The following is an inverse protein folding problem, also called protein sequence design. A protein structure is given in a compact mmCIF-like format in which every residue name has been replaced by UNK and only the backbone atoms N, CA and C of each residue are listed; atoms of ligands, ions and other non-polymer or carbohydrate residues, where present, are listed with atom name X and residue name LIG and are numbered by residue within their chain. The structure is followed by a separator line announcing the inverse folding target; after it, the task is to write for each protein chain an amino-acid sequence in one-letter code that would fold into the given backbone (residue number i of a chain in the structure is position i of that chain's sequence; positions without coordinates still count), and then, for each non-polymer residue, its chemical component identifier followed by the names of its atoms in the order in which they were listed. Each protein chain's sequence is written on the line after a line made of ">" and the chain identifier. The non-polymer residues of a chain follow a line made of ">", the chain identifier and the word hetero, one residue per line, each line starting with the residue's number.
data_IF_473605782653
#
_entry.id   IF_473605782653
#
_cell.length_a   1.000
_cell.length_b   1.000
_cell.length_c   1.000
_cell.angle_alpha   90.00
_cell.angle_beta   90.00
_cell.angle_gamma   90.00
#
_symmetry.space_group_name_H-M   'P 1'
#
loop_
_entity.id
_entity.type
_entity.pdbx_description
1 polymer ?
#
# COMPACT_ATOMS: atom_id res chain seq x y z
N UNK A 1 7.04 22.66 -11.01
CA UNK A 1 6.21 21.52 -10.41
C UNK A 1 6.15 21.91 -8.43
N UNK A 2 5.23 22.14 -8.44
CA UNK A 2 5.02 22.26 -6.87
C UNK A 2 5.52 23.69 -6.22
N UNK A 3 5.86 24.36 -7.10
CA UNK A 3 7.19 25.59 -6.67
C UNK A 3 6.06 26.87 -5.72
N UNK A 4 4.76 26.50 -5.61
CA UNK A 4 3.90 27.27 -4.94
C UNK A 4 2.95 26.57 -4.25
N UNK A 5 3.75 25.42 -3.34
CA UNK A 5 3.16 24.87 -2.18
C UNK A 5 4.03 24.48 -1.22
N UNK A 6 3.70 25.83 0.17
CA UNK A 6 4.51 25.71 1.44
C UNK A 6 5.40 24.71 2.13
N UNK A 7 6.06 24.64 2.45
CA UNK A 7 6.49 23.64 3.59
C UNK A 7 5.95 22.73 4.24
N UNK A 8 4.83 23.80 4.91
CA UNK A 8 4.17 23.25 5.64
C UNK A 8 2.60 22.27 5.46
N UNK A 9 2.58 22.98 4.16
CA UNK A 9 1.57 22.21 3.38
C UNK A 9 1.75 21.06 2.76
N UNK A 10 2.61 20.70 2.44
CA UNK A 10 3.80 19.52 1.95
C UNK A 10 4.32 18.69 3.28
N UNK A 11 4.28 19.22 4.41
CA UNK A 11 4.11 17.94 5.10
C UNK A 11 3.26 17.76 5.91
N UNK A 12 2.05 18.57 5.78
CA UNK A 12 0.84 18.20 6.12
C UNK A 12 0.02 17.06 5.37
N UNK A 13 0.49 17.09 4.41
CA UNK A 13 0.35 16.09 2.88
C UNK A 13 0.67 14.64 3.07
N UNK A 14 2.33 14.86 3.71
CA UNK A 14 3.00 13.52 3.94
C UNK A 14 2.47 13.08 5.52
N UNK A 15 1.81 13.99 6.43
CA UNK A 15 1.42 13.19 7.44
C UNK A 15 -0.08 12.68 7.51
N UNK A 16 -0.37 13.30 6.59
CA UNK A 16 -1.59 12.86 6.44
C UNK A 16 -2.32 11.87 5.33
N UNK A 17 -1.15 11.60 4.16
CA UNK A 17 -0.96 10.52 2.96
C UNK A 17 -0.40 9.54 4.34
N UNK A 18 0.66 9.74 4.71
CA UNK A 18 1.21 8.64 5.84
C UNK A 18 0.04 7.53 7.18
N UNK A 19 -0.88 8.48 7.47
CA UNK A 19 -1.52 8.47 8.53
C UNK A 19 -2.86 7.40 7.49
N UNK A 20 -3.55 8.08 6.23
CA UNK A 20 -3.80 7.30 5.46
C UNK A 20 -3.87 5.81 5.43
N UNK A 21 -2.58 5.74 4.93
CA UNK A 21 -1.85 4.32 4.48
C UNK A 21 -1.83 3.33 5.63
N UNK A 22 -1.49 4.05 6.93
CA UNK A 22 -1.50 2.83 8.08
C UNK A 22 -2.51 2.69 8.81
N UNK A 23 -3.50 3.46 8.44
CA UNK A 23 -4.58 2.80 8.61
C UNK A 23 -5.70 2.36 7.39
N UNK A 24 -4.77 1.70 6.22
CA UNK A 24 -5.41 0.96 5.28
C UNK A 24 -4.87 -0.58 5.59
N UNK A 25 -3.20 -0.28 5.77
CA UNK A 25 -2.53 -1.36 5.93
C UNK A 25 -2.81 -2.24 7.39
N UNK A 26 -2.80 -1.48 8.29
CA UNK A 26 -3.26 -1.98 9.66
C UNK A 26 -4.82 -2.16 9.37
N UNK A 27 -5.83 -0.96 9.25
CA UNK A 27 -6.88 -1.64 9.49
C UNK A 27 -7.88 -2.73 8.46
N UNK A 28 -7.34 -3.17 7.33
CA UNK A 28 -8.09 -4.13 6.44
C UNK A 28 -6.91 -5.66 6.87
N UNK A 29 -5.97 -5.58 7.55
CA UNK A 29 -4.89 -6.44 8.20
C UNK A 29 -5.89 -6.87 9.96
N UNK A 30 -6.18 -6.13 10.20
CA UNK A 30 -7.23 -6.61 11.27
C UNK A 30 -8.41 -6.97 11.07
N UNK A 31 -9.20 -6.36 9.89
CA UNK A 31 -10.63 -6.88 9.25
C UNK A 31 -10.40 -7.93 8.94
N UNK A 32 -9.48 -8.17 7.99
CA UNK A 32 -8.94 -9.82 7.34
C UNK A 32 -8.87 -11.05 8.35
N UNK A 33 -8.18 -10.95 9.22
CA UNK A 33 -7.98 -11.54 10.23
C UNK A 33 -9.06 -12.00 11.30
N UNK A 34 -9.93 -10.75 11.50
CA UNK A 34 -11.28 -11.26 11.78
C UNK A 34 -11.95 -11.96 11.20
N UNK A 35 -12.10 -11.51 9.67
CA UNK A 35 -13.11 -12.58 8.76
C UNK A 35 -12.61 -13.56 8.29
N UNK A 36 -11.21 -14.20 8.40
CA UNK A 36 -11.00 -15.65 7.63
C UNK A 36 -9.64 -15.52 8.72
N UNK A 37 -9.72 -17.28 9.25
CA UNK A 37 -8.86 -17.80 9.97
C UNK A 37 -7.46 -18.07 8.82
N UNK A 38 -8.06 -18.41 7.76
CA UNK A 38 -6.56 -18.60 6.47
C UNK A 38 -6.25 -17.33 6.03
N UNK A 39 -4.58 -17.65 6.60
CA UNK A 39 -3.61 -16.74 6.81
C UNK A 39 -3.05 -16.09 5.26
N UNK A 40 -3.42 -16.87 4.33
CA UNK A 40 -3.38 -16.77 2.85
C UNK A 40 -4.39 -15.52 2.62
N UNK A 41 -5.79 -16.38 2.72
CA UNK A 41 -7.04 -15.26 2.40
C UNK A 41 -7.14 -13.69 3.34
N UNK A 42 -6.60 -13.61 4.40
CA UNK A 42 -6.20 -12.21 5.35
C UNK A 42 -4.68 -11.42 4.36
N UNK A 43 -4.00 -12.34 4.02
CA UNK A 43 -3.12 -11.65 3.12
C UNK A 43 -3.35 -10.93 1.74
N UNK A 44 -4.49 -11.51 1.08
CA UNK A 44 -4.71 -11.42 0.10
C UNK A 44 -5.36 -10.51 0.00
N UNK A 45 -6.35 -10.17 1.05
CA UNK A 45 -7.49 -9.28 1.88
C UNK A 45 -6.45 -7.61 2.06
N UNK A 46 -5.40 -8.02 2.60
CA UNK A 46 -4.36 -6.73 3.58
C UNK A 46 -3.76 -6.42 2.13
N UNK A 47 -3.05 -7.06 1.66
CA UNK A 47 -1.98 -6.39 0.18
C UNK A 47 -3.04 -6.21 -1.20
N UNK A 48 -3.99 -6.17 -1.31
CA UNK A 48 -5.29 -5.63 -2.29
C UNK A 48 -5.30 -4.64 -1.39
N UNK A 49 -6.59 -4.33 -0.33
CA UNK A 49 -6.38 -3.20 -0.17
C UNK A 49 -5.58 -1.83 0.08
N UNK A 50 -4.10 -2.23 0.74
CA UNK A 50 -2.96 -1.83 0.86
C UNK A 50 -2.10 -1.15 -0.67
N UNK A 51 -2.45 -2.05 -1.46
CA UNK A 51 -1.96 -1.68 -3.00
C UNK A 51 -2.99 -0.81 -3.31
N UNK A 52 -4.45 -0.88 -3.08
CA UNK A 52 -5.18 0.40 -4.35
C UNK A 52 -4.91 1.51 -2.96
N UNK A 53 -5.01 1.01 -1.84
CA UNK A 53 -5.32 2.39 -0.98
C UNK A 53 -4.19 3.17 -1.28
N UNK A 54 -2.54 2.83 -1.15
CA UNK A 54 -1.55 3.09 -1.80
C UNK A 54 -1.41 3.90 -3.20
N UNK A 55 -2.25 3.43 -3.69
CA UNK A 55 -1.98 4.38 -5.61
C UNK A 55 -3.12 5.41 -5.35
N UNK A 56 -3.79 5.37 -5.00
CA UNK A 56 -4.82 6.28 -4.65
C UNK A 56 -4.45 7.65 -3.51
N UNK A 57 -3.59 7.47 -2.48
CA UNK A 57 -3.26 8.25 -1.90
C UNK A 57 -2.26 9.08 -2.99
N UNK A 58 -1.06 8.31 -3.40
CA UNK A 58 -0.49 8.50 -4.24
C UNK A 58 -0.94 9.70 -4.99
N UNK A 59 -1.50 9.17 -5.58
CA UNK A 59 -2.41 10.00 -6.97
C UNK A 59 -2.89 11.00 -6.51
N UNK A 60 -3.75 10.97 -5.03
CA UNK A 60 -4.16 12.52 -4.42
C UNK A 60 -3.43 13.44 -3.87
N UNK A 61 -2.18 13.07 -3.16
CA UNK A 61 -0.89 13.96 -2.64
C UNK A 61 -0.03 13.55 -3.19
N UNK A 62 0.49 13.23 -4.51
CA UNK A 62 1.60 13.25 -5.09
C UNK A 62 1.37 15.19 -6.02
N UNK A 63 0.62 15.96 -6.45
CA UNK A 63 0.27 17.40 -6.64
C UNK A 63 1.09 18.06 -5.59
N UNK A 64 0.90 18.01 -4.15
CA UNK A 64 1.21 18.20 -2.89
C UNK A 64 2.07 18.52 -2.80
N UNK A 65 2.41 17.50 -2.44
CA UNK A 65 4.22 16.77 -2.08
C UNK A 65 5.03 16.20 -2.57
N UNK A 66 4.61 15.40 -3.53
CA UNK A 66 5.11 14.64 -4.36
C UNK A 66 4.95 12.48 -3.85
N UNK A 67 4.28 12.82 -2.40
CA UNK A 67 3.75 11.59 -1.89
C UNK A 67 4.75 10.70 -1.32
N UNK A 68 5.78 11.12 -1.14
CA UNK A 68 6.88 10.61 -0.84
C UNK A 68 6.26 8.80 0.05
N UNK A 69 5.66 9.14 1.35
CA UNK A 69 4.96 8.81 2.48
C UNK A 69 6.07 7.95 3.07
N UNK A 70 7.58 7.70 2.65
CA UNK A 70 8.77 6.74 2.78
C UNK A 70 9.78 7.52 3.17
N UNK A 71 10.15 7.80 4.62
CA UNK A 71 11.72 8.47 4.35
C UNK A 71 12.88 7.63 3.38
N UNK A 72 12.38 6.53 3.13
CA UNK A 72 14.04 6.09 2.27
C UNK A 72 13.31 6.46 0.71
N UNK A 73 12.38 6.77 0.40
CA UNK A 73 11.84 7.44 -0.75
C UNK A 73 11.95 9.17 -0.66
N UNK A 74 11.92 9.20 0.12
CA UNK A 74 12.55 11.26 0.42
C UNK A 74 13.81 10.87 0.46
N UNK A 75 14.67 10.34 1.57
CA UNK A 75 15.81 10.25 1.36
C UNK A 75 16.75 10.32 -0.07
N UNK A 76 15.79 9.28 -1.49
CA UNK A 76 16.28 9.01 -2.50
C UNK A 76 16.26 10.82 -3.34
N UNK A 77 15.22 11.43 -3.05
CA UNK A 77 15.09 12.81 -4.15
C UNK A 77 16.02 13.59 -3.25
N UNK A 78 16.32 13.65 -1.93
CA UNK A 78 17.39 14.12 -1.20
C UNK A 78 18.76 14.07 -1.67
N UNK A 79 18.93 12.43 -1.97
CA UNK A 79 20.14 12.20 -2.96
C UNK A 79 20.48 12.73 -4.45
N UNK A 80 19.19 13.05 -5.17
CA UNK A 80 19.08 13.11 -6.16
C UNK A 80 19.24 14.44 -6.17
N UNK A 81 19.34 15.74 -5.26
CA UNK A 81 19.01 17.06 -5.60
C UNK A 81 21.23 17.06 -4.91
N UNK A 82 21.56 16.47 -3.79
CA UNK A 82 22.68 16.05 -3.55
C UNK A 82 24.01 16.17 -4.61
N UNK A 83 23.29 15.32 -5.62
CA UNK A 83 24.14 15.13 -7.25
C UNK A 83 24.10 15.89 -8.41
N UNK A 84 23.15 16.70 -8.24
CA UNK A 84 22.66 18.04 -8.94
C UNK A 84 21.64 18.11 -9.97
N UNK A 85 21.26 17.04 -9.45
CA UNK A 85 19.30 16.88 -9.84
C UNK A 85 18.51 17.65 -9.03
N UNK A 86 17.53 17.62 -9.40
CA UNK A 86 15.87 18.14 -8.57
C UNK A 86 15.37 17.47 -7.63
N UNK A 87 15.39 17.64 -6.26
CA UNK A 87 14.67 16.94 -5.32
C UNK A 87 14.67 18.06 -3.94
N UNK A 88 14.37 17.13 -2.91
CA UNK A 88 14.05 18.13 -1.56
C UNK A 88 15.25 18.22 -0.89
N UNK A 89 15.82 19.39 -0.69
CA UNK A 89 16.64 20.37 0.37
C UNK A 89 16.71 19.19 1.70
N UNK A 90 18.30 19.14 2.64
CA UNK A 90 18.06 18.39 3.54
C UNK A 90 17.40 18.82 4.83
N UNK A 91 16.69 19.95 5.15
CA UNK A 91 15.42 20.32 6.04
C UNK A 91 14.20 20.12 5.50
N UNK A 92 14.06 19.80 4.35
CA UNK A 92 12.54 19.58 3.99
C UNK A 92 12.72 18.25 3.94
N UNK A 93 13.83 16.82 3.76
CA UNK A 93 13.75 15.83 3.78
C UNK A 93 13.28 15.70 5.25
N UNK A 94 14.00 15.78 6.18
CA UNK A 94 14.14 15.82 7.80
C UNK A 94 12.55 16.03 8.50
N UNK A 95 11.94 17.09 7.83
CA UNK A 95 10.59 17.50 7.88
C UNK A 95 9.19 16.54 7.53
N UNK A 96 9.74 15.58 6.28
CA UNK A 96 9.38 14.67 5.93
C UNK A 96 9.11 13.80 6.74
N UNK A 97 10.11 12.96 6.94
CA UNK A 97 10.30 11.85 7.67
C UNK A 97 9.73 11.97 8.79
N UNK A 98 9.86 13.60 9.34
CA UNK A 98 9.21 13.45 11.05
C UNK A 98 7.65 13.00 10.42
N UNK A 99 7.32 14.05 9.53
CA UNK A 99 5.69 13.90 9.40
C UNK A 99 5.04 12.71 8.81
N UNK A 100 5.83 12.12 7.85
CA UNK A 100 5.85 10.53 7.87
C UNK A 100 5.58 9.65 9.06
N UNK A 101 6.51 9.92 9.88
CA UNK A 101 6.54 8.71 10.86
C UNK A 101 5.70 9.09 11.97
N UNK A 102 5.37 10.94 12.50
CA UNK A 102 3.93 10.64 12.63
C UNK A 102 2.63 10.43 13.00
N UNK A 103 2.77 10.45 11.31
CA UNK A 103 1.46 9.92 10.47
C UNK A 103 1.35 8.46 10.53
N UNK A 104 2.24 7.89 10.37
CA UNK A 104 2.02 6.65 10.77
C UNK A 104 1.89 5.79 11.88
N UNK A 105 2.77 6.48 12.61
CA UNK A 105 1.85 6.10 14.05
C UNK A 105 0.72 6.69 14.61
N UNK A 106 -0.07 8.11 14.16
CA UNK A 106 -1.13 8.38 14.38
C UNK A 106 -2.29 7.30 12.80
N UNK A 107 -1.74 6.66 12.36
CA UNK A 107 -2.70 5.85 11.50
C UNK A 107 -2.72 4.75 12.14
N UNK A 108 -1.73 4.04 12.52
CA UNK A 108 -1.92 2.65 13.37
C UNK A 108 -3.01 2.69 14.47
N UNK A 109 -2.76 3.71 15.36
CA UNK A 109 -3.27 4.00 16.65
C UNK A 109 -5.02 4.12 16.16
N UNK A 110 -4.97 4.92 15.32
CA UNK A 110 -6.29 5.08 14.70
C UNK A 110 -6.50 3.99 14.15
N UNK A 111 -6.66 3.20 13.36
CA UNK A 111 -6.81 1.91 13.28
C UNK A 111 -7.11 1.41 14.18
N UNK A 112 -6.45 0.92 15.27
CA UNK A 112 -6.72 -0.27 16.27
C UNK A 112 -7.88 0.61 16.80
N UNK A 113 -7.86 2.11 17.27
CA UNK A 113 -10.07 2.72 18.24
C UNK A 113 -10.44 2.02 16.50
N UNK A 114 -10.43 2.40 15.52
CA UNK A 114 -12.29 2.02 14.08
C UNK A 114 -12.38 0.54 14.79
N UNK A 115 -11.37 -0.16 15.42
CA UNK A 115 -12.02 -1.70 15.21
C UNK A 115 -12.47 -1.68 17.17
N UNK A 116 -12.24 -0.89 18.07
CA UNK A 116 -12.36 -0.97 19.10
C UNK A 116 -11.46 -1.60 20.12
N UNK A 117 -10.12 -1.77 19.53
CA UNK A 117 -9.11 -2.53 20.13
C UNK A 117 -8.35 -1.02 21.11
N UNK A 118 -7.45 -1.61 21.82
CA UNK A 118 -6.50 -0.82 22.63
C UNK A 118 -5.59 0.12 21.90
N UNK A 119 -5.66 1.30 21.93
CA UNK A 119 -4.87 2.06 20.93
C UNK A 119 -3.99 2.39 21.47
N UNK A 120 -2.19 2.14 20.65
CA UNK A 120 -1.37 2.56 20.59
C UNK A 120 -0.72 1.27 21.61
N UNK A 121 -1.29 0.15 21.34
CA UNK A 121 -0.61 -1.04 22.15
C UNK A 121 0.46 -1.66 21.00
N UNK A 122 1.61 -2.01 21.92
CA UNK A 122 3.09 -2.32 21.13
C UNK A 122 2.89 -3.65 20.47
N UNK A 123 3.14 -3.98 19.60
CA UNK A 123 3.29 -5.28 18.61
C UNK A 123 3.79 -5.80 19.73
N UNK A 124 3.47 -7.47 19.71
CA UNK A 124 4.50 -8.10 19.96
C UNK A 124 5.07 -9.38 19.13
N UNK A 125 4.54 -9.24 18.05
CA UNK A 125 4.77 -10.20 16.59
C UNK A 125 6.28 -9.83 16.28
N UNK A 126 7.48 -10.86 17.10
CA UNK A 126 8.89 -10.61 16.55
C UNK A 126 8.99 -11.43 15.50
N UNK A 127 9.57 -10.25 14.32
CA UNK A 127 10.30 -10.63 12.79
C UNK A 127 11.86 -10.38 12.52
N UNK A 128 12.37 -11.33 13.30
CA UNK A 128 13.49 -11.51 12.90
C UNK A 128 14.33 -12.50 11.61
N UNK A 129 15.31 -12.76 11.62
CA UNK A 129 15.88 -13.57 11.09
C UNK A 129 16.44 -13.12 9.71
N UNK A 130 17.80 -13.64 9.38
CA UNK A 130 18.50 -13.02 8.16
C UNK A 130 17.65 -12.96 7.02
N UNK A 131 16.97 -13.84 6.56
CA UNK A 131 16.20 -13.68 5.47
C UNK A 131 15.02 -12.94 5.17
N UNK A 132 14.45 -12.54 6.09
CA UNK A 132 13.43 -11.28 6.31
C UNK A 132 14.59 -10.03 5.98
N UNK A 133 15.27 -9.81 6.70
CA UNK A 133 16.25 -8.39 6.24
C UNK A 133 16.48 -8.66 4.77
N UNK A 134 16.93 -9.31 3.91
CA UNK A 134 16.87 -9.78 2.53
C UNK A 134 15.84 -9.60 1.95
N UNK A 135 14.51 -10.07 2.14
CA UNK A 135 12.94 -9.49 2.02
C UNK A 135 12.99 -8.13 1.92
N UNK A 136 13.64 -7.27 2.98
CA UNK A 136 13.54 -5.97 3.41
C UNK A 136 14.00 -5.06 2.03
N UNK A 137 15.54 -5.59 2.26
CA UNK A 137 16.17 -5.08 0.85
C UNK A 137 16.27 -5.09 -0.45
N UNK A 138 15.61 -6.06 -0.38
CA UNK A 138 14.70 -6.55 -2.17
C UNK A 138 13.57 -5.73 -2.75
N UNK A 139 12.98 -6.10 -1.52
CA UNK A 139 11.58 -5.23 -1.70
C UNK A 139 11.76 -3.46 -1.85
N UNK A 140 12.86 -3.10 -0.62
CA UNK A 140 13.15 -1.57 -0.92
C UNK A 140 13.53 -1.23 -2.02
N UNK A 141 14.24 -2.09 -2.74
CA UNK A 141 15.64 -1.62 -3.70
C UNK A 141 14.43 -1.73 -4.80
N UNK A 142 13.65 -2.62 -4.87
CA UNK A 142 12.61 -2.97 -6.16
C UNK A 142 11.80 -1.54 -6.36
N UNK A 143 11.12 -0.88 -5.13
CA UNK A 143 10.59 0.41 -5.16
C UNK A 143 11.17 1.38 -5.45
N UNK A 144 12.38 1.50 -5.01
CA UNK A 144 13.03 2.62 -5.35
C UNK A 144 13.54 2.63 -7.12
N UNK A 145 13.78 1.34 -7.76
CA UNK A 145 13.91 1.22 -8.52
C UNK A 145 12.56 1.24 -9.70
N UNK A 146 11.96 1.10 -9.44
CA UNK A 146 10.29 1.57 -9.97
C UNK A 146 10.59 3.47 -10.45
N UNK A 147 10.21 3.97 -9.09
CA UNK A 147 10.22 5.31 -9.01
C UNK A 147 11.32 5.46 -9.54
N UNK A 148 12.76 5.43 -9.21
CA UNK A 148 13.54 6.32 -10.07
C UNK A 148 13.42 6.01 -11.58
N UNK A 149 13.08 4.79 -12.10
CA UNK A 149 13.33 3.74 -13.18
C UNK A 149 12.21 4.94 -14.24
N UNK A 150 10.68 5.07 -13.34
CA UNK A 150 9.82 5.94 -14.64
C UNK A 150 9.94 7.22 -14.21
N UNK A 151 11.06 8.06 -13.34
CA UNK A 151 10.71 8.98 -13.48
C UNK A 151 12.01 9.30 -14.33
N UNK A 152 13.22 8.91 -14.76
CA UNK A 152 14.22 8.74 -15.31
C UNK A 152 13.92 8.83 -16.98
N UNK A 153 12.47 7.82 -17.66
CA UNK A 153 11.86 7.61 -18.68
C UNK A 153 10.73 8.69 -19.28
N UNK A 154 11.13 9.24 -17.99
CA UNK A 154 9.69 10.49 -18.78
C UNK A 154 8.52 9.82 -18.31
N UNK A 155 8.17 8.93 -17.73
CA UNK A 155 6.75 7.86 -17.19
C UNK A 155 6.42 8.33 -15.49
N UNK A 156 6.54 9.49 -15.25
CA UNK A 156 6.44 9.56 -13.59
C UNK A 156 4.89 9.69 -13.54
N UNK A 157 3.99 9.66 -14.47
CA UNK A 157 2.78 10.20 -14.46
C UNK A 157 2.25 8.39 -13.90
N UNK A 158 3.02 7.20 -14.35
CA UNK A 158 2.72 5.70 -13.60
C UNK A 158 2.81 5.26 -12.65
N UNK A 159 3.49 6.20 -11.73
CA UNK A 159 4.43 6.08 -10.46
C UNK A 159 3.22 5.62 -9.73
N UNK A 160 2.03 6.20 -9.52
CA UNK A 160 1.12 5.67 -8.55
C UNK A 160 0.53 4.18 -8.58
N UNK A 161 0.17 3.78 -9.97
CA UNK A 161 -0.03 2.82 -10.39
C UNK A 161 0.69 1.21 -10.00
N UNK A 162 2.05 2.13 -10.68
CA UNK A 162 3.22 0.90 -10.68
C UNK A 162 3.81 0.80 -9.03
N UNK A 163 3.98 1.59 -8.30
CA UNK A 163 3.90 1.61 -7.08
C UNK A 163 2.88 0.81 -6.35
N UNK A 164 1.79 0.71 -6.41
CA UNK A 164 0.74 -0.21 -6.09
C UNK A 164 0.70 -1.45 -6.47
N UNK A 165 0.99 -1.57 -7.84
CA UNK A 165 1.23 -3.17 -8.65
C UNK A 165 2.63 -3.81 -7.79
N UNK A 166 3.42 -2.79 -7.37
CA UNK A 166 4.71 -3.64 -6.90
C UNK A 166 4.65 -3.77 -5.92
N UNK A 167 4.22 -3.12 -4.89
CA UNK A 167 3.81 -3.75 -3.34
C UNK A 167 2.84 -4.74 -3.18
N UNK A 168 1.96 -4.85 -3.86
CA UNK A 168 0.84 -5.97 -3.80
C UNK A 168 1.85 -7.26 -4.41
N UNK A 169 2.20 -7.14 -5.57
CA UNK A 169 3.52 -7.98 -5.59
C UNK A 169 4.74 -8.77 -4.37
N UNK A 170 5.42 -7.22 -4.30
CA UNK A 170 6.49 -7.57 -3.02
C UNK A 170 5.69 -7.85 -1.65
N UNK A 171 4.73 -7.66 -1.27
CA UNK A 171 4.12 -8.33 -0.36
C UNK A 171 4.12 -9.85 -0.10
N UNK A 172 4.04 -10.50 -1.26
CA UNK A 172 3.83 -11.83 -1.70
C UNK A 172 5.21 -12.66 -2.32
N UNK A 173 6.54 -11.68 -2.45
CA UNK A 173 7.29 -12.27 -3.57
C UNK A 173 8.76 -12.43 -2.34
N UNK A 174 8.10 -11.21 -0.89
CA UNK A 174 9.12 -11.02 -0.57
C UNK A 174 8.68 -12.34 1.34
N UNK A 175 9.59 -12.29 2.03
CA UNK A 175 9.47 -13.57 2.79
C UNK A 175 9.30 -12.53 4.40
N UNK A 176 9.38 -11.03 3.87
CA UNK A 176 9.07 -10.22 5.18
C UNK A 176 7.89 -9.58 4.78
N UNK A 177 7.09 -10.08 3.88
CA UNK A 177 5.31 -9.18 3.98
C UNK A 177 6.23 -7.80 3.41
N UNK A 178 7.29 -7.53 2.51
CA UNK A 178 7.86 -6.00 1.82
C UNK A 178 7.40 -4.79 2.68
N UNK A 179 7.47 -4.62 4.17
CA UNK A 179 7.39 -3.07 5.06
C UNK A 179 8.00 -1.92 4.05
N UNK A 180 9.33 -2.10 3.16
CA UNK A 180 9.76 -1.34 2.47
C UNK A 180 9.50 0.41 2.48
N UNK A 181 9.58 0.59 4.66
CA UNK A 181 9.14 1.85 4.77
C UNK A 181 9.64 2.11 5.98
N UNK A 182 10.34 2.74 6.42
CA UNK A 182 10.85 3.16 8.05
C UNK A 182 9.62 4.14 8.65
N UNK A 183 8.91 4.64 8.16
CA UNK A 183 8.12 5.17 8.81
C UNK A 183 6.49 3.98 8.79
N UNK A 184 6.73 3.55 8.08
CA UNK A 184 5.61 2.18 7.99
C UNK A 184 5.82 1.20 9.30
N UNK A 185 7.35 0.84 9.29
CA UNK A 185 7.50 -0.27 10.42
C UNK A 185 7.50 0.20 11.73
N UNK A 186 8.28 1.42 12.08
CA UNK A 186 7.55 2.00 13.34
C UNK A 186 6.52 2.02 13.61
N UNK A 187 5.61 2.96 12.65
CA UNK A 187 4.27 2.82 12.94
C UNK A 187 3.07 1.52 13.23
N UNK A 188 3.51 0.71 12.34
CA UNK A 188 3.34 -1.15 12.89
C UNK A 188 3.56 -1.20 13.71
N UNK A 189 4.46 -1.02 14.18
CA UNK A 189 5.12 -1.58 16.16
C UNK A 189 3.60 -1.16 17.41
N UNK A 190 2.90 -0.07 16.76
CA UNK A 190 2.01 0.48 17.66
C UNK A 190 1.09 -0.18 17.75
N UNK A 191 0.64 -1.16 16.69
CA UNK A 191 -0.50 -2.25 16.43
C UNK A 191 -0.18 -3.56 16.75
N UNK A 192 -1.05 -3.86 17.30
CA UNK A 192 -0.18 -5.57 17.92
C UNK A 192 -1.70 -6.61 16.78
N UNK A 193 -1.41 -6.23 16.18
CA UNK A 193 -2.48 -6.96 15.02
C UNK A 193 -1.51 -8.19 13.82
N UNK A 194 -1.88 -8.34 12.88
CA UNK A 194 -1.94 -9.27 12.13
C UNK A 194 -0.29 -8.39 11.07
N UNK A 195 -0.66 -6.74 10.90
CA UNK A 195 0.50 -6.43 10.20
C UNK A 195 1.42 -5.99 11.45
N UNK A 196 1.41 -6.01 12.39
CA UNK A 196 2.43 -5.93 13.29
C UNK A 196 3.56 -5.85 13.65
N UNK A 197 4.68 -5.69 13.96
CA UNK A 197 6.15 -5.77 14.12
C UNK A 197 6.49 -5.32 16.03
N UNK A 198 7.10 -5.98 16.68
CA UNK A 198 7.54 -5.97 17.54
C UNK A 198 9.01 -5.00 17.66
N UNK A 199 8.89 -4.03 18.63
CA UNK A 199 10.11 -2.94 18.55
C UNK A 199 11.44 -3.22 18.49
N UNK A 200 11.67 -4.44 19.15
CA UNK A 200 13.22 -5.21 19.34
C UNK A 200 13.34 -5.29 17.46
N UNK A 201 12.50 -6.01 16.97
CA UNK A 201 12.87 -5.91 15.32
C UNK A 201 12.85 -4.83 14.66
N UNK A 202 12.59 -3.30 14.90
CA UNK A 202 12.42 -2.78 14.36
C UNK A 202 14.09 -2.03 13.66
N UNK A 203 15.44 -1.99 14.81
CA UNK A 203 16.30 -1.77 14.26
C UNK A 203 17.00 -2.27 12.82
N UNK A 204 16.81 -3.69 12.95
CA UNK A 204 16.98 -4.66 11.66
C UNK A 204 16.36 -4.49 10.43
N UNK A 205 14.97 -3.97 10.31
CA UNK A 205 14.28 -3.80 9.17
C UNK A 205 14.75 -2.48 8.72
N UNK A 206 14.55 -1.42 9.50
CA UNK A 206 15.44 0.09 9.07
C UNK A 206 16.05 0.47 8.51
N UNK A 207 17.17 -0.73 8.83
CA UNK A 207 18.57 -0.80 8.24
C UNK A 207 18.37 -1.83 7.02
N UNK A 208 17.89 -2.31 7.22
CA UNK A 208 17.48 -3.46 5.59
C UNK A 208 17.32 -2.42 4.71
N UNK A 209 16.18 -1.79 5.64
CA UNK A 209 15.18 -0.48 3.81
C UNK A 209 16.22 0.76 3.28
N UNK A 210 17.03 0.82 4.35
CA UNK A 210 18.45 2.03 3.90
C UNK A 210 19.50 1.53 2.94
N UNK A 211 19.33 0.36 3.15
CA UNK A 211 20.72 -0.34 2.71
C UNK A 211 19.78 -0.75 0.98
N UNK A 212 18.30 -1.30 1.35
CA UNK A 212 17.78 -1.64 0.15
C UNK A 212 17.48 -0.32 -0.80
N UNK A 213 17.27 0.89 0.31
CA UNK A 213 17.36 1.86 -0.73
C UNK A 213 18.51 2.71 -1.78
N UNK A 214 19.77 2.11 -1.12
CA UNK A 214 21.06 2.25 -1.79
C UNK A 214 20.95 1.78 -2.75
N UNK A 215 20.74 0.06 -2.58
CA UNK A 215 20.79 -0.54 -4.00
C UNK A 215 19.98 -0.55 -5.20
N UNK A 216 18.80 -0.03 -4.45
CA UNK A 216 18.07 0.42 -5.76
C UNK A 216 18.36 1.70 -6.47
N UNK A 217 19.02 2.73 -5.82
CA UNK A 217 19.94 4.20 -6.46
C UNK A 217 20.69 4.05 -7.32
N UNK A 218 21.26 2.46 -6.84
CA UNK A 218 22.72 2.14 -7.51
C UNK A 218 22.55 1.48 -8.58
N UNK A 219 21.09 0.90 -9.08
CA UNK A 219 20.18 -0.07 -10.26
C UNK A 219 20.06 0.64 -10.75
N UNK A 220 19.29 1.88 -10.26
CA UNK A 220 18.54 2.71 -11.46
C UNK A 220 19.74 3.69 -11.99
N UNK A 221 21.03 4.30 -11.15
CA UNK A 221 21.70 4.89 -11.64
C UNK A 221 22.92 3.97 -13.01
N UNK A 222 23.08 2.61 -12.82
CA UNK A 222 23.64 1.66 -13.51
C UNK A 222 23.02 1.53 -14.65
N UNK A 223 20.88 0.84 -14.82
CA UNK A 223 20.78 0.90 -16.16
C UNK A 223 20.20 1.96 -16.73
N UNK A 224 19.71 3.35 -16.12
CA UNK A 224 19.17 4.32 -16.83
C UNK A 224 20.01 5.48 -16.62
N UNK A 225 21.66 5.33 -16.19
CA UNK A 225 22.35 6.60 -16.48
C UNK A 225 22.06 7.70 -15.43
N UNK A 226 23.32 8.55 -14.59
CA UNK A 226 23.15 9.06 -13.49
C UNK A 226 21.71 10.37 -13.57
N UNK A 227 21.27 10.94 -12.53
CA UNK A 227 20.71 12.09 -12.75
C UNK A 227 21.41 13.06 -13.73
N UNK A 228 21.09 13.19 -14.82
CA UNK A 228 21.66 14.37 -15.71
C UNK A 228 20.46 15.61 -15.23
N UNK A 229 21.36 16.85 -14.31
CA UNK A 229 21.44 18.35 -14.57
C UNK A 229 20.41 18.60 -15.85
N UNK A 230 18.87 19.16 -16.03
CA UNK A 230 18.05 19.74 -17.53
C UNK A 230 18.69 20.10 -18.36
N UNK A 231 19.31 18.84 -19.30
CA UNK A 231 19.71 18.87 -20.74
C UNK A 231 18.26 19.16 -21.32
N UNK A 232 17.91 20.59 -21.73
CA UNK A 232 17.05 20.58 -22.29
C UNK A 232 17.46 20.72 -23.98
N UNK A 233 18.05 19.50 -24.04
CA UNK A 233 18.96 19.25 -25.49
C UNK A 233 17.66 17.78 -26.38
N UNK A 234 16.48 17.97 -26.29
CA UNK A 234 15.40 17.20 -26.76
C UNK A 234 16.45 17.72 -28.57
N UNK A 235 16.14 17.18 -29.43
CA UNK A 235 16.42 17.51 -30.93
C UNK A 235 15.13 17.72 -30.87
N UNK A 236 14.42 19.36 -31.35
CA UNK A 236 13.27 19.39 -32.24
C UNK A 236 13.24 17.75 -33.04
N UNK A 237 12.18 17.17 -32.74
CA UNK A 237 11.92 16.10 -33.91
C UNK A 237 10.83 17.24 -34.23
N UNK A 238 11.96 17.43 -36.29
CA UNK A 238 11.08 18.29 -36.88
C UNK A 238 9.72 17.17 -37.45
N UNK A 239 8.65 17.38 -37.11
CA UNK A 239 7.39 17.20 -37.63
C UNK A 239 7.33 17.05 -38.76
N UNK A 240 7.97 16.00 -39.48
CA UNK A 240 7.47 15.78 -40.80
C UNK A 240 6.16 16.01 -41.38
N UNK A 241 5.18 16.90 -42.23
CA UNK A 241 3.74 16.75 -42.19
C UNK A 241 3.23 15.46 -42.45
N UNK A 242 2.99 14.64 -41.68
CA UNK A 242 2.07 13.41 -41.99
C UNK A 242 1.15 14.09 -42.82
N UNK A 243 1.22 13.55 -43.93
CA UNK A 243 0.40 13.37 -45.07
C UNK A 243 -1.05 12.59 -44.76
N UNK A 244 -2.29 13.52 -44.76
CA UNK A 244 -3.57 13.15 -44.21
C UNK A 244 -3.84 11.63 -44.81
N UNK A 245 -3.54 10.75 -44.18
CA UNK A 245 -4.15 9.58 -44.90
C UNK A 245 -5.84 9.98 -44.21
N UNK A 246 -6.76 9.78 -44.74
CA UNK A 246 -8.22 9.55 -44.20
C UNK A 246 -8.46 8.19 -43.41
N UNK A 247 -8.61 8.14 -42.15
CA UNK A 247 -8.98 6.82 -41.36
C UNK A 247 -10.37 6.95 -41.13
N UNK A 248 -10.94 6.47 -42.03
CA UNK A 248 -12.42 5.84 -41.78
C UNK A 248 -12.87 4.99 -40.34
N UNK A 249 -13.05 5.90 -39.60
CA UNK A 249 -13.69 5.24 -38.16
C UNK A 249 -14.77 4.71 -38.18
N UNK A 250 -14.77 3.28 -38.82
CA UNK A 250 -16.01 2.44 -38.47
C UNK A 250 -15.83 2.21 -37.10
N UNK A 251 -17.49 2.64 -36.81
CA UNK A 251 -17.88 2.29 -35.50
C UNK A 251 -18.28 0.97 -35.40
N UNK A 252 -16.85 0.59 -34.24
CA UNK A 252 -17.26 -1.16 -33.86
C UNK A 252 -18.62 -1.12 -32.79
N UNK A 253 -19.94 -1.67 -33.50
CA UNK A 253 -20.83 -2.04 -32.20
C UNK A 253 -20.14 -3.21 -31.21
N UNK A 254 -20.04 -2.55 -29.69
CA UNK A 254 -19.62 -3.33 -28.55
C UNK A 254 -20.86 -3.90 -28.05
N UNK A 255 -21.72 -5.41 -28.46
CA UNK A 255 -22.79 -5.99 -28.33
C UNK A 255 -22.29 -6.07 -26.54
N UNK A 256 -23.48 -6.17 -25.72
CA UNK A 256 -23.11 -5.70 -24.55
C UNK A 256 -23.46 -7.34 -24.08
N UNK A 257 -21.92 -7.94 -23.42
CA UNK A 257 -22.04 -9.02 -22.61
C UNK A 257 -22.74 -9.37 -21.71
N UNK A 258 -24.03 -9.90 -21.59
CA UNK A 258 -24.48 -10.60 -20.39
C UNK A 258 -23.61 -11.99 -20.36
N UNK A 259 -23.18 -11.62 -18.81
CA UNK A 259 -22.68 -12.45 -18.34
C UNK A 259 -23.75 -12.91 -17.34
N UNK A 260 -24.27 -14.44 -17.46
CA UNK A 260 -25.21 -14.91 -17.09
C UNK A 260 -24.69 -15.57 -15.60
N UNK A 261 -23.96 -15.26 -14.28
CA UNK A 261 -23.68 -15.77 -13.16
C UNK A 261 -24.46 -16.83 -12.62
N UNK A 262 -24.19 -18.33 -13.26
CA UNK A 262 -25.36 -18.99 -12.78
C UNK A 262 -24.61 -19.49 -11.05
N UNK A 263 -25.29 -19.38 -10.05
CA UNK A 263 -24.83 -19.59 -8.82
C UNK A 263 -25.35 -20.86 -8.42
N UNK A 264 -24.98 -21.72 -8.74
CA UNK A 264 -25.56 -23.39 -8.62
C UNK A 264 -24.87 -23.62 -6.30
N UNK A 265 -26.04 -23.30 -5.97
CA UNK A 265 -26.36 -23.34 -4.72
C UNK A 265 -26.19 -25.00 -3.93
N UNK A 266 -25.72 -25.75 -3.89
CA UNK A 266 -26.29 -27.23 -3.45
C UNK A 266 -27.24 -27.02 -1.68
N UNK A 267 -28.31 -27.28 -2.55
CA UNK A 267 -29.38 -27.21 -1.30
C UNK A 267 -29.34 -28.74 -0.77
N UNK A 268 -28.75 -28.64 0.32
CA UNK A 268 -28.91 -30.11 1.00
C UNK A 268 -30.10 -30.78 1.43
N UNK A 269 -30.82 -31.22 0.84
CA UNK A 269 -32.47 -31.54 1.19
C UNK A 269 -32.25 -32.91 1.68
N UNK A 270 -31.03 -32.78 2.56
CA UNK A 270 -31.36 -34.44 3.64
C UNK A 270 -31.58 -33.77 5.23
N UNK A 271 -32.38 -33.95 5.81
CA UNK A 271 -32.43 -33.82 7.34
C UNK A 271 -33.79 -33.55 7.82
N UNK A 272 -34.64 -33.24 7.36
CA UNK A 272 -35.91 -33.12 7.75
C UNK A 272 -36.89 -33.98 7.68
N UNK A 273 -36.48 -35.44 7.18
CA UNK A 273 -37.92 -36.25 7.12
C UNK A 273 -38.12 -37.13 7.60
N UNK A 274 -37.28 -37.37 8.89
CA UNK A 274 -36.96 -38.46 9.93
C UNK A 274 -37.31 -37.90 11.74
N UNK A 275 -38.06 -36.85 11.84
CA UNK A 275 -38.40 -36.26 13.11
C UNK A 275 -39.73 -36.44 13.17
N UNK A 276 -40.63 -36.78 12.46
CA UNK A 276 -42.07 -36.62 12.21
C UNK A 276 -42.80 -38.14 12.67
N UNK A 277 -41.97 -38.93 13.38
CA UNK A 277 -42.79 -39.70 13.49
C UNK A 277 -42.20 -40.86 15.01
N UNK A 278 -42.91 -39.77 15.77
CA UNK A 278 -42.40 -40.31 17.68
C UNK A 278 -44.05 -39.87 18.14
N UNK A 279 -45.25 -40.64 18.39
CA UNK A 279 -46.31 -40.13 18.75
C UNK A 279 -45.50 -40.17 20.45
N UNK A 280 -45.96 -39.27 21.41
CA UNK A 280 -46.43 -39.32 22.81
C UNK A 280 -45.83 -38.08 24.00
N UNK A 281 -46.58 -38.19 25.29
CA UNK A 281 -47.03 -36.58 25.42
C UNK A 281 -46.21 -36.29 26.44
N UNK A 282 -46.67 -34.68 26.58
CA UNK A 282 -46.41 -33.89 27.64
C UNK A 282 -45.31 -34.13 28.58
N UNK A 283 -45.08 -32.73 28.44
CA UNK A 283 -45.12 -31.42 30.17
C UNK A 283 -43.81 -30.57 30.09
N UNK A 284 -44.16 -29.53 30.67
CA UNK A 284 -43.31 -28.72 30.93
C UNK A 284 -42.56 -27.22 30.50
N UNK A 285 -43.62 -25.90 30.67
CA UNK A 285 -42.95 -24.22 30.61
C UNK A 285 -41.57 -24.53 30.57
N UNK A 286 -41.42 -23.39 29.91
CA UNK A 286 -40.51 -22.22 30.17
C UNK A 286 -40.21 -21.17 28.99
N UNK A 287 -40.80 -20.20 28.76
CA UNK A 287 -40.58 -18.86 27.79
C UNK A 287 -38.59 -18.32 27.80
N UNK A 288 -38.71 -18.57 26.68
CA UNK A 288 -37.61 -16.80 26.96
C UNK A 288 -37.05 -16.91 24.92
N UNK A 289 -37.93 -15.29 25.17
CA UNK A 289 -38.03 -14.80 23.95
C UNK A 289 -36.39 -13.82 23.94
N UNK A 290 -35.74 -14.06 22.54
CA UNK A 290 -34.96 -12.89 22.02
C UNK A 290 -35.09 -12.91 20.79
N UNK A 291 -35.30 -11.79 20.48
CA UNK A 291 -35.59 -10.82 19.49
C UNK A 291 -34.17 -10.96 18.45
N UNK A 292 -34.34 -10.92 17.23
CA UNK A 292 -33.54 -10.60 16.01
C UNK A 292 -33.95 -9.21 16.04
N UNK A 293 -33.49 -7.76 15.98
CA UNK A 293 -33.56 -6.72 15.04
C UNK A 293 -32.86 -6.96 14.02
N UNK A 294 -33.32 -6.18 13.16
CA UNK A 294 -32.64 -6.08 11.86
C UNK A 294 -31.85 -4.74 12.05
N UNK A 295 -30.41 -4.99 11.20
CA UNK A 295 -30.32 -3.31 10.91
C UNK A 295 -29.96 -3.27 9.70
N UNK A 296 -30.75 -2.28 9.36
CA UNK A 296 -30.62 -2.00 7.57
C UNK A 296 -29.17 -1.00 7.08
#
# INVERSE_FOLDING_TARGET
>A
MTAHTSLPRRAAAELIGTAGLLVVVVGSGIQAAELSRDTGVALIANSLASAVGLGLIITLFGPLSGAHLNPVVTLTSWWARCTGGEGLGGREALVYAAAQTAGAIGGAVLAEAMFGRTPGAFATQVRDGGHLLVGEVVATAGLVLVIQGLGRIGRAKLIPVAVAAYIAAAIWFTSSGSFANPAGTIGRSFSDSFTGIAPQSLPGFVAAQLLGGAVGLALAALLYGGVRAGRTDAPAAEEAPVAGVPVAVTPVAVAPVVVDVVVDVPVEREAVAESLSGTGPAEGTATSKAAYETIG
#
